data_IF_336902020855
#
_entry.id   IF_336902020855
#
_cell.length_a   1.000
_cell.length_b   1.000
_cell.length_c   1.000
_cell.angle_alpha   90.00
_cell.angle_beta   90.00
_cell.angle_gamma   90.00
#
_symmetry.space_group_name_H-M   'P 1'
#
loop_
_entity.id
_entity.type
_entity.pdbx_description
1 polymer ?
#
# COMPACT_ATOMS: atom_id res chain seq x y z
N UNK A 1 0.52 31.03 -7.70
CA UNK A 1 0.55 30.04 -8.59
C UNK A 1 -0.69 29.39 -8.96
N UNK A 2 -2.12 29.14 -10.05
CA UNK A 2 -2.96 27.87 -9.82
C UNK A 2 -1.81 27.02 -9.26
N UNK A 3 -2.76 26.09 -8.01
CA UNK A 3 -1.99 24.74 -7.70
C UNK A 3 -1.71 23.86 -9.06
N UNK A 4 -1.04 22.68 -9.41
CA UNK A 4 -1.25 21.61 -9.72
C UNK A 4 -3.04 21.33 -9.70
N UNK A 5 -3.80 20.60 -10.90
CA UNK A 5 -4.97 20.22 -10.77
C UNK A 5 -4.76 18.28 -10.35
N UNK A 6 -3.48 18.13 -10.83
CA UNK A 6 -3.31 16.73 -10.63
C UNK A 6 -2.12 16.45 -9.66
N UNK A 7 -2.20 15.92 -8.26
CA UNK A 7 -2.07 15.73 -6.89
C UNK A 7 -1.67 14.16 -7.16
N UNK A 8 -0.37 13.45 -7.10
CA UNK A 8 -0.18 12.38 -6.89
C UNK A 8 1.06 11.91 -5.62
N UNK A 9 0.53 10.48 -5.13
CA UNK A 9 1.24 10.11 -4.23
C UNK A 9 1.83 8.55 -5.09
N UNK A 10 3.42 9.15 -5.17
CA UNK A 10 4.15 7.67 -6.06
C UNK A 10 4.49 6.92 -4.55
N UNK A 11 3.48 5.91 -4.47
CA UNK A 11 3.89 5.40 -3.29
C UNK A 11 4.52 3.51 -3.94
N UNK A 12 5.51 3.45 -2.96
CA UNK A 12 6.00 1.96 -2.76
C UNK A 12 5.22 0.83 -1.99
N UNK A 13 4.33 -0.36 -2.67
CA UNK A 13 3.96 -0.85 -1.73
C UNK A 13 4.79 -2.37 -1.26
N UNK A 14 4.44 -3.54 -0.36
CA UNK A 14 5.23 -4.62 0.12
C UNK A 14 6.47 -4.35 0.58
N UNK A 15 6.62 -2.80 1.27
CA UNK A 15 8.02 -2.61 2.21
C UNK A 15 8.10 -3.84 3.08
N UNK A 16 9.07 -4.31 3.54
CA UNK A 16 9.13 -5.55 4.47
C UNK A 16 8.85 -6.81 3.48
N UNK A 17 8.40 -6.99 2.68
CA UNK A 17 8.21 -8.62 1.90
C UNK A 17 9.81 -8.86 1.62
N UNK A 18 10.71 -8.08 1.06
CA UNK A 18 12.67 -8.61 0.77
C UNK A 18 13.17 -7.70 1.31
N UNK A 19 14.13 -8.01 0.98
CA UNK A 19 15.72 -7.09 1.00
C UNK A 19 15.89 -6.00 0.19
N UNK A 20 15.40 -7.01 -1.31
CA UNK A 20 15.38 -6.19 -2.50
C UNK A 20 14.13 -4.58 -2.50
N UNK A 21 12.71 -4.66 -2.04
CA UNK A 21 11.94 -3.86 -1.56
C UNK A 21 12.83 -2.87 -0.47
N UNK A 22 12.99 -3.19 0.32
CA UNK A 22 13.50 -2.22 1.64
C UNK A 22 14.49 -1.67 1.20
N UNK A 23 15.60 -2.50 -0.04
CA UNK A 23 16.44 -1.13 -0.17
C UNK A 23 16.35 -0.12 -1.64
N UNK A 24 14.66 -0.65 -1.95
CA UNK A 24 14.12 0.29 -3.56
C UNK A 24 13.92 1.10 -3.24
N UNK A 25 13.17 1.04 -1.49
CA UNK A 25 12.40 2.48 -1.11
C UNK A 25 13.16 3.10 -0.75
N UNK A 26 14.21 2.94 0.19
CA UNK A 26 15.40 3.86 0.52
C UNK A 26 15.75 4.56 -0.32
N UNK A 27 16.37 3.68 -1.78
CA UNK A 27 16.33 4.89 -2.38
C UNK A 27 16.40 5.54 -3.46
N UNK A 28 15.06 5.29 -3.66
CA UNK A 28 14.06 5.74 -4.85
C UNK A 28 13.56 6.93 -3.73
N UNK A 29 13.27 6.71 -2.23
CA UNK A 29 12.66 7.92 -1.30
C UNK A 29 13.75 8.87 -1.16
N UNK A 30 15.24 8.42 -1.45
CA UNK A 30 16.45 9.18 -1.39
C UNK A 30 16.74 10.52 -2.59
N UNK A 31 16.30 10.05 -3.20
CA UNK A 31 16.45 10.03 -4.42
C UNK A 31 14.95 11.74 -5.44
N UNK A 32 13.66 10.81 -4.47
CA UNK A 32 12.42 12.06 -4.56
C UNK A 32 11.80 11.09 -5.68
N UNK A 33 12.16 10.12 -6.16
CA UNK A 33 11.71 9.18 -7.51
C UNK A 33 10.61 8.85 -7.15
N UNK A 34 10.25 8.22 -5.26
CA UNK A 34 8.91 7.95 -4.76
C UNK A 34 8.62 8.83 -3.67
N UNK A 35 7.37 8.78 -3.29
CA UNK A 35 7.16 9.97 -2.00
C UNK A 35 7.13 9.53 -1.09
N UNK A 36 6.23 7.99 -0.76
CA UNK A 36 5.74 7.34 -0.02
C UNK A 36 5.86 6.08 0.30
N UNK A 37 5.90 5.14 1.03
CA UNK A 37 5.75 3.59 1.07
C UNK A 37 5.62 3.40 2.41
N UNK A 38 5.12 2.06 2.50
CA UNK A 38 4.32 1.12 3.67
C UNK A 38 4.63 -0.07 3.81
N UNK A 39 4.78 -0.39 5.08
CA UNK A 39 5.53 -1.62 5.66
C UNK A 39 4.96 -2.85 5.79
N UNK A 40 4.85 -4.02 5.06
CA UNK A 40 4.03 -5.70 5.60
C UNK A 40 4.44 -5.70 6.79
N UNK A 41 4.59 -5.59 8.22
CA UNK A 41 4.38 -6.24 9.35
C UNK A 41 4.77 -7.57 9.34
N UNK A 42 4.02 -8.31 9.39
CA UNK A 42 4.31 -9.88 9.30
C UNK A 42 5.50 -9.98 8.27
N UNK A 43 6.11 -9.27 7.74
CA UNK A 43 6.95 -10.08 6.25
C UNK A 43 7.95 -10.54 6.65
N UNK A 44 9.51 -11.01 6.21
CA UNK A 44 10.64 -11.48 6.98
C UNK A 44 11.66 -10.42 7.10
N UNK A 45 11.14 -9.61 6.07
CA UNK A 45 12.42 -8.36 6.22
C UNK A 45 11.85 -7.18 6.70
N UNK A 46 10.85 -7.08 7.73
CA UNK A 46 10.08 -5.80 8.41
C UNK A 46 11.15 -5.29 9.19
N UNK A 47 11.70 -6.47 9.95
CA UNK A 47 13.12 -5.69 11.01
C UNK A 47 13.99 -4.77 10.21
N UNK A 48 14.25 -5.28 8.87
CA UNK A 48 15.31 -4.64 8.48
C UNK A 48 14.61 -2.98 7.30
N UNK A 49 13.47 -3.22 7.34
CA UNK A 49 12.32 -2.07 6.74
C UNK A 49 12.24 -0.99 8.18
N UNK A 50 11.95 -1.88 9.14
CA UNK A 50 12.27 -0.88 10.52
C UNK A 50 13.26 0.17 10.95
N UNK A 51 14.45 -0.58 10.54
CA UNK A 51 15.47 -0.28 10.81
C UNK A 51 15.91 0.86 9.99
N UNK A 52 15.67 0.88 8.85
CA UNK A 52 15.60 2.13 7.64
C UNK A 52 14.77 3.17 8.24
N UNK A 53 13.10 3.05 7.83
CA UNK A 53 11.88 4.29 9.17
C UNK A 53 12.60 4.50 10.13
N UNK A 54 13.24 3.74 11.16
CA UNK A 54 13.57 4.64 12.42
C UNK A 54 15.04 5.72 12.04
N UNK A 55 15.98 4.78 11.45
CA UNK A 55 17.17 5.94 11.10
C UNK A 55 17.28 7.51 10.05
N UNK A 56 15.61 7.19 9.68
CA UNK A 56 15.60 8.40 8.44
C UNK A 56 14.08 8.68 9.00
N UNK A 57 13.98 9.74 10.09
CA UNK A 57 12.06 10.48 9.99
C UNK A 57 12.02 10.61 8.76
N UNK A 58 12.44 11.61 7.80
CA UNK A 58 11.75 12.19 6.76
C UNK A 58 11.44 11.26 5.74
N UNK A 59 11.58 9.94 5.90
CA UNK A 59 10.77 8.84 5.26
C UNK A 59 9.07 8.92 5.56
N UNK A 60 8.42 9.20 4.26
CA UNK A 60 6.81 9.03 4.40
C UNK A 60 6.73 7.59 4.62
N UNK A 61 6.70 7.07 5.75
CA UNK A 61 6.76 5.17 5.76
C UNK A 61 5.10 5.47 5.92
N UNK A 62 4.00 4.07 6.05
CA UNK A 62 2.74 3.75 6.71
C UNK A 62 3.16 2.53 6.87
N UNK A 63 2.16 1.94 6.94
CA UNK A 63 1.77 0.50 7.36
C UNK A 63 0.67 -0.20 6.62
N UNK A 64 1.14 -1.56 5.51
CA UNK A 64 0.66 -2.11 4.87
C UNK A 64 -0.08 -3.44 5.47
N UNK A 65 -1.40 -3.17 5.87
CA UNK A 65 -2.22 -3.83 6.35
C UNK A 65 -2.34 -4.73 5.77
N UNK A 66 -2.04 -6.46 6.37
CA UNK A 66 -1.55 -7.31 5.80
C UNK A 66 -2.59 -8.62 5.90
N UNK A 67 -3.48 -9.21 5.34
CA UNK A 67 -4.39 -10.39 5.34
C UNK A 67 -4.30 -11.44 4.54
N UNK A 68 -3.37 -11.33 3.49
CA UNK A 68 -2.71 -12.15 2.43
C UNK A 68 -1.71 -12.58 2.82
N UNK A 69 -1.28 -14.06 2.64
CA UNK A 69 0.05 -14.20 1.80
C UNK A 69 0.16 -15.01 0.52
N UNK A 70 0.43 -14.52 -0.29
CA UNK A 70 0.12 -14.90 -2.43
C UNK A 70 1.82 -15.60 -2.49
N UNK A 71 2.63 -15.39 -1.76
CA UNK A 71 4.10 -15.65 -2.44
C UNK A 71 4.23 -17.13 -2.17
N UNK A 72 4.85 -18.23 -2.97
CA UNK A 72 4.93 -19.55 -2.75
C UNK A 72 5.95 -19.83 -1.82
N UNK A 73 6.99 -19.29 -1.98
CA UNK A 73 8.08 -20.28 -1.37
C UNK A 73 8.23 -19.50 -0.10
N UNK A 74 7.73 -18.26 0.33
CA UNK A 74 8.00 -17.09 1.14
C UNK A 74 6.62 -16.97 1.80
N UNK A 75 5.91 -17.50 2.99
CA UNK A 75 4.67 -17.09 3.48
C UNK A 75 4.82 -16.97 4.80
N UNK A 76 3.86 -16.05 5.22
CA UNK A 76 3.61 -15.24 6.27
C UNK A 76 2.79 -15.90 7.29
N UNK A 77 2.92 -15.33 8.27
CA UNK A 77 1.81 -15.69 9.57
C UNK A 77 0.76 -14.41 10.36
N UNK A 78 -0.34 -14.73 11.04
CA UNK A 78 -0.79 -13.69 11.89
C UNK A 78 0.25 -13.22 13.02
N UNK A 79 0.72 -12.06 13.28
CA UNK A 79 1.22 -11.83 14.71
C UNK A 79 0.11 -12.10 15.91
N UNK A 80 -1.23 -12.38 15.93
CA UNK A 80 -1.96 -12.66 17.08
C UNK A 80 -2.64 -14.43 17.17
N UNK A 81 -1.98 -15.15 16.32
CA UNK A 81 -1.85 -16.30 16.28
C UNK A 81 -3.37 -16.65 16.46
N UNK A 82 -4.53 -16.29 15.57
CA UNK A 82 -5.66 -16.60 16.03
C UNK A 82 -6.12 -17.64 15.77
N UNK A 83 -7.46 -18.21 16.65
CA UNK A 83 -7.66 -19.73 16.43
C UNK A 83 -8.01 -20.19 14.88
N UNK A 84 -8.00 -21.53 14.52
CA UNK A 84 -8.68 -22.04 13.34
C UNK A 84 -10.11 -21.59 13.00
N UNK A 85 -10.73 -21.39 13.84
CA UNK A 85 -12.11 -20.95 13.57
C UNK A 85 -12.76 -19.21 13.40
N UNK A 86 -11.41 -18.65 13.33
CA UNK A 86 -11.38 -17.68 12.81
C UNK A 86 -11.32 -17.14 11.08
N UNK A 87 -11.00 -18.45 10.71
CA UNK A 87 -10.99 -18.27 9.11
C UNK A 87 -9.92 -17.47 8.81
N UNK A 88 -8.67 -16.90 9.17
CA UNK A 88 -7.77 -16.18 8.93
C UNK A 88 -6.14 -16.89 8.12
N UNK A 89 -6.59 -17.97 8.68
CA UNK A 89 -5.07 -19.08 8.02
C UNK A 89 -5.55 -20.68 7.40
N UNK A 90 -4.53 -20.56 6.64
CA UNK A 90 -4.67 -22.29 5.89
C UNK A 90 -4.14 -23.04 6.91
N UNK A 91 -4.60 -24.40 6.77
CA UNK A 91 -3.90 -25.14 7.78
C UNK A 91 -2.38 -25.68 8.32
N UNK A 92 -1.26 -24.57 7.65
CA UNK A 92 -0.18 -24.75 8.03
C UNK A 92 -0.16 -23.02 9.08
N UNK A 93 -1.34 -22.60 9.41
CA UNK A 93 -1.05 -21.17 10.03
C UNK A 93 -0.57 -20.42 9.43
N UNK A 94 -0.51 -19.86 7.62
CA UNK A 94 0.10 -19.02 7.07
C UNK A 94 -1.48 -18.10 6.85
N UNK A 95 -1.60 -16.93 6.73
CA UNK A 95 -2.55 -16.42 6.00
C UNK A 95 -3.15 -16.96 4.36
N UNK A 96 -4.27 -16.84 4.51
CA UNK A 96 -4.61 -17.50 2.74
C UNK A 96 -4.07 -16.80 1.80
N UNK A 97 -3.69 -17.41 0.36
CA UNK A 97 -3.26 -16.58 -0.53
C UNK A 97 -3.94 -16.02 -1.53
N UNK A 98 -4.70 -15.79 -1.33
CA UNK A 98 -6.24 -15.31 -1.79
C UNK A 98 -7.22 -14.27 -1.31
N UNK A 99 -7.41 -12.82 -1.80
CA UNK A 99 -8.79 -12.35 -1.13
C UNK A 99 -9.63 -12.96 -0.81
N UNK A 100 -10.82 -13.58 -1.87
CA UNK A 100 -11.88 -14.47 -1.71
C UNK A 100 -12.14 -15.06 -0.21
N UNK A 101 -10.79 -16.35 -0.11
CA UNK A 101 -11.06 -16.73 1.24
C UNK A 101 -10.60 -15.83 2.47
N UNK A 102 -9.12 -14.96 2.52
CA UNK A 102 -9.60 -13.86 3.66
C UNK A 102 -10.38 -12.98 3.69
N UNK A 103 -11.05 -12.87 3.21
CA UNK A 103 -12.28 -12.00 3.50
C UNK A 103 -13.41 -12.93 3.97
N UNK A 104 -13.29 -14.47 4.29
CA UNK A 104 -14.32 -15.16 5.70
C UNK A 104 -13.71 -15.12 6.91
N UNK A 105 -12.59 -14.28 6.73
CA UNK A 105 -12.33 -14.35 8.77
C UNK A 105 -12.98 -13.56 9.03
N UNK A 106 -12.96 -13.99 10.65
CA UNK A 106 -14.24 -13.36 11.80
C UNK A 106 -13.62 -11.81 11.80
N UNK A 107 -14.39 -10.66 11.45
CA UNK A 107 -14.02 -9.48 11.70
C UNK A 107 -13.83 -8.98 13.04
N UNK A 108 -13.39 -9.53 13.97
CA UNK A 108 -12.95 -9.38 15.28
C UNK A 108 -11.18 -9.68 15.54
N UNK A 109 -10.75 -10.68 15.09
CA UNK A 109 -10.09 -11.35 14.53
C UNK A 109 -9.01 -10.79 13.84
N UNK A 110 -9.99 -10.06 12.22
CA UNK A 110 -9.17 -9.04 11.55
C UNK A 110 -8.66 -7.83 12.25
N UNK A 111 -9.72 -7.51 13.14
CA UNK A 111 -9.54 -6.20 13.96
C UNK A 111 -8.30 -6.39 14.57
N UNK A 112 -8.54 -7.36 15.69
CA UNK A 112 -7.05 -7.53 16.48
C UNK A 112 -5.95 -8.22 15.42
N UNK A 113 -5.62 -8.29 14.61
CA UNK A 113 -4.31 -8.62 13.86
C UNK A 113 -3.82 -7.30 13.04
N UNK A 114 -4.53 -6.32 13.04
CA UNK A 114 -4.44 -5.17 12.35
C UNK A 114 -4.36 -3.95 13.12
N UNK A 115 -4.76 -4.49 14.17
CA UNK A 115 -4.16 -3.39 15.61
C UNK A 115 -2.89 -3.92 15.82
N UNK A 116 -2.54 -5.11 15.79
CA UNK A 116 -0.76 -5.97 16.19
C UNK A 116 -0.22 -5.73 15.22
N UNK A 117 -0.48 -5.71 13.91
CA UNK A 117 0.46 -5.01 13.21
C UNK A 117 0.80 -3.21 13.27
N UNK A 118 -0.04 -2.55 13.66
CA UNK A 118 -0.02 -0.93 13.84
C UNK A 118 0.80 -0.88 14.85
N UNK A 119 0.47 -1.31 15.97
CA UNK A 119 1.67 -1.55 17.52
C UNK A 119 2.72 -2.09 17.27
N UNK A 120 3.14 -3.41 16.45
CA UNK A 120 4.54 -3.23 16.26
C UNK A 120 5.12 -2.74 15.21
N UNK A 121 4.72 -2.07 14.33
CA UNK A 121 5.11 -0.83 13.74
C UNK A 121 5.83 0.10 14.93
N UNK A 122 4.62 0.48 15.67
CA UNK A 122 5.17 1.63 16.47
C UNK A 122 5.99 1.10 17.71
N UNK A 123 5.89 -0.28 18.16
CA UNK A 123 7.32 0.09 18.66
C UNK A 123 8.19 -0.83 18.29
N UNK A 124 8.73 -1.15 17.15
CA UNK A 124 9.72 -0.91 16.43
C UNK A 124 10.40 0.29 15.97
N UNK A 125 9.74 1.54 16.10
CA UNK A 125 10.48 2.77 16.26
C UNK A 125 9.88 3.69 15.15
N UNK A 126 9.26 2.92 13.88
CA UNK A 126 8.52 3.23 13.05
C UNK A 126 7.68 4.38 13.44
N UNK A 127 7.34 6.01 13.06
CA UNK A 127 6.20 6.99 13.16
C UNK A 127 5.74 7.29 11.97
N UNK A 128 4.65 6.04 11.90
CA UNK A 128 3.69 5.77 10.52
C UNK A 128 2.98 7.19 10.23
N UNK A 129 3.39 7.46 8.29
CA UNK A 129 2.54 8.36 8.14
C UNK A 129 1.30 8.39 7.83
N UNK A 130 0.82 6.61 7.28
CA UNK A 130 -0.89 6.77 7.08
C UNK A 130 -0.84 4.75 7.10
N UNK A 131 -1.92 4.62 6.68
CA UNK A 131 -2.49 3.22 6.42
C UNK A 131 -3.20 2.73 5.20
N UNK A 132 -2.87 1.58 4.51
CA UNK A 132 -2.85 1.37 3.78
C UNK A 132 -3.12 -0.51 3.02
N UNK A 133 -3.38 -1.19 2.73
CA UNK A 133 -4.05 -2.73 2.80
C UNK A 133 -3.20 -3.63 1.58
N UNK A 134 -2.32 -4.43 1.92
CA UNK A 134 -1.65 -5.80 0.82
C UNK A 134 -3.33 -5.89 0.06
N UNK A 135 -2.89 -6.19 -0.78
CA UNK A 135 -4.25 -6.74 -1.61
C UNK A 135 -5.49 -5.96 -2.15
N UNK A 136 -5.74 -4.97 -1.24
CA UNK A 136 -6.82 -4.25 -0.92
C UNK A 136 -7.54 -4.87 0.30
N UNK A 137 -7.24 -5.78 0.92
CA UNK A 137 -7.87 -6.98 1.48
C UNK A 137 -8.71 -6.60 2.83
N UNK A 138 -7.91 -5.43 3.85
CA UNK A 138 -9.00 -4.74 4.54
C UNK A 138 -9.96 -3.49 3.74
N UNK A 139 -9.50 -3.25 2.84
CA UNK A 139 -10.01 -1.86 2.19
C UNK A 139 -11.64 -3.03 1.90
N UNK A 140 -11.64 -4.37 1.81
CA UNK A 140 -13.34 -5.10 1.30
C UNK A 140 -14.25 -4.50 2.36
N UNK A 141 -15.40 -4.81 1.49
CA UNK A 141 -16.52 -4.11 2.38
C UNK A 141 -16.82 -4.83 3.67
N UNK A 142 -16.71 -6.05 3.87
CA UNK A 142 -16.28 -6.55 5.31
C UNK A 142 -15.49 -6.50 6.46
N UNK A 143 -14.50 -5.17 6.00
CA UNK A 143 -12.98 -5.13 7.12
C UNK A 143 -13.60 -2.99 6.41
N UNK A 144 -14.07 -2.83 5.61
CA UNK A 144 -13.52 -1.37 5.45
C UNK A 144 -13.84 -0.06 6.69
N UNK A 145 -14.87 -0.80 7.13
CA UNK A 145 -15.13 0.13 8.72
C UNK A 145 -14.24 -0.19 9.90
N UNK A 146 -13.37 -1.60 9.96
CA UNK A 146 -12.48 -1.61 10.46
C UNK A 146 -11.61 -0.44 10.04
N UNK A 147 -10.70 -0.74 9.11
CA UNK A 147 -9.62 -0.13 8.16
C UNK A 147 -9.74 1.45 8.35
N UNK A 148 -11.33 1.96 8.25
CA UNK A 148 -11.53 3.27 8.30
C UNK A 148 -11.43 4.01 10.08
N UNK A 149 -12.13 2.97 11.43
CA UNK A 149 -11.74 2.90 12.40
C UNK A 149 -10.63 2.87 12.97
N UNK A 150 -9.57 1.85 12.34
CA UNK A 150 -8.20 2.01 12.73
C UNK A 150 -7.00 3.79 12.44
N UNK A 151 -7.62 4.04 11.32
CA UNK A 151 -6.66 4.92 10.94
C UNK A 151 -7.37 6.42 11.96
N UNK A 152 -8.75 6.41 12.67
CA UNK A 152 -9.45 7.10 13.19
C UNK A 152 -8.77 7.17 14.81
N UNK A 153 -8.58 5.91 15.35
CA UNK A 153 -7.68 5.45 16.61
C UNK A 153 -6.50 5.92 16.53
N UNK A 154 -5.35 5.70 15.94
CA UNK A 154 -4.55 5.79 15.58
C UNK A 154 -3.83 7.20 14.69
N UNK A 155 -4.92 8.35 14.91
CA UNK A 155 -4.74 9.70 14.00
C UNK A 155 -4.07 9.33 12.46
N UNK A 156 -3.88 8.08 11.98
CA UNK A 156 -3.31 8.24 10.47
C UNK A 156 -4.19 7.94 9.59
N UNK A 157 -4.09 9.08 8.55
CA UNK A 157 -5.15 8.98 7.60
C UNK A 157 -4.87 7.35 6.24
N UNK A 158 -6.27 6.84 5.71
CA UNK A 158 -6.13 5.82 5.40
C UNK A 158 -5.88 5.89 4.05
N UNK A 159 -5.19 5.38 2.91
CA UNK A 159 -5.57 4.98 1.26
C UNK A 159 -6.69 4.79 1.32
N UNK A 160 -7.80 5.34 0.83
CA UNK A 160 -9.10 4.66 0.56
C UNK A 160 -9.86 5.20 -1.09
N UNK A 161 -9.55 4.34 -2.01
CA UNK A 161 -10.10 4.59 -3.40
C UNK A 161 -11.92 5.66 -3.86
N UNK A 162 -12.05 6.16 -4.35
CA UNK A 162 -13.64 6.63 -4.00
C UNK A 162 -14.54 5.36 -4.41
N UNK A 163 -14.02 4.42 -5.85
CA UNK A 163 -14.76 3.49 -6.48
C UNK A 163 -13.93 2.89 -6.51
N UNK A 164 -14.69 1.40 -5.42
CA UNK A 164 -14.15 0.35 -5.90
C UNK A 164 -13.89 -0.70 -6.92
N UNK A 165 -14.61 -0.26 -8.05
CA UNK A 165 -15.01 -0.50 -9.08
C UNK A 165 -13.41 -0.86 -10.07
N UNK A 166 -13.13 0.95 -9.80
CA UNK A 166 -11.91 1.25 -10.34
C UNK A 166 -10.39 0.95 -10.25
N UNK A 167 -10.69 0.31 -8.75
CA UNK A 167 -9.18 -0.07 -8.06
C UNK A 167 -8.86 -1.83 -8.24
N UNK A 168 -7.92 -2.15 -8.51
CA UNK A 168 -7.24 -3.40 -9.21
C UNK A 168 -8.35 -4.41 -8.08
N UNK A 169 -8.10 -4.77 -6.90
CA UNK A 169 -7.95 -5.46 -5.80
C UNK A 169 -9.58 -5.93 -6.37
N UNK A 170 -10.48 -4.86 -7.06
CA UNK A 170 -11.83 -5.56 -7.24
C UNK A 170 -12.01 -6.26 -8.27
N UNK A 171 -11.03 -6.76 -9.15
CA UNK A 171 -10.97 -7.69 -10.34
C UNK A 171 -10.39 -9.10 -9.94
N UNK A 172 -10.07 -8.97 -8.64
CA UNK A 172 -9.67 -10.61 -7.92
C UNK A 172 -10.47 -11.07 -6.19
N UNK A 173 -10.72 -10.04 -6.40
CA UNK A 173 -11.29 -10.35 -4.76
C UNK A 173 -13.07 -11.14 -4.84
N UNK A 174 -13.50 -11.48 -5.72
CA UNK A 174 -15.11 -12.05 -5.80
C UNK A 174 -16.00 -11.23 -6.10
N UNK A 175 -17.10 -11.78 -5.54
CA UNK A 175 -18.47 -11.03 -5.45
C UNK A 175 -18.28 -9.69 -4.63
N UNK A 176 -18.23 -8.19 -4.68
CA UNK A 176 -18.12 -7.20 -3.95
C UNK A 176 -19.91 -6.46 -3.43
N UNK A 177 -20.09 -6.13 -2.54
CA UNK A 177 -20.88 -5.09 -2.30
C UNK A 177 -20.54 -4.27 -2.01
N UNK A 178 -20.67 -3.01 -3.22
CA UNK A 178 -20.18 -2.10 -3.47
C UNK A 178 -20.78 -1.03 -2.52
N UNK A 179 -22.19 -1.02 -2.29
CA UNK A 179 -22.98 -0.07 -1.47
C UNK A 179 -22.44 0.02 -0.38
N UNK A 180 -22.31 -1.24 0.48
CA UNK A 180 -21.31 -1.14 2.11
C UNK A 180 -20.23 0.01 1.58
N UNK A 181 -19.69 -0.60 0.45
CA UNK A 181 -17.84 0.32 0.03
C UNK A 181 -18.36 1.60 0.07
N UNK A 182 -19.52 2.05 -0.45
CA UNK A 182 -19.62 3.71 -1.02
C UNK A 182 -20.08 4.25 0.39
N UNK A 183 -20.74 3.78 0.67
CA UNK A 183 -21.10 4.42 2.15
C UNK A 183 -20.18 4.39 3.61
N UNK A 184 -18.97 3.79 3.71
CA UNK A 184 -17.66 4.29 4.27
C UNK A 184 -16.96 5.30 3.81
N UNK A 185 -17.13 5.32 2.12
CA UNK A 185 -16.29 6.46 1.62
C UNK A 185 -17.24 7.85 1.55
N UNK A 186 -18.30 7.74 1.85
CA UNK A 186 -19.37 8.96 1.88
C UNK A 186 -18.97 9.19 3.85
N UNK A 187 -18.55 8.16 4.86
CA UNK A 187 -18.42 8.58 6.16
C UNK A 187 -17.01 9.10 6.34
N UNK A 188 -15.91 8.80 5.36
CA UNK A 188 -14.68 8.82 4.95
C UNK A 188 -14.96 11.04 4.69
N UNK A 189 -15.42 11.01 3.59
CA UNK A 189 -15.55 12.32 2.93
C UNK A 189 -16.06 13.18 4.09
N UNK A 190 -17.19 12.88 4.92
CA UNK A 190 -17.78 13.52 5.94
C UNK A 190 -16.60 13.98 6.89
N UNK A 191 -15.81 13.19 7.53
CA UNK A 191 -14.78 13.30 8.22
C UNK A 191 -13.83 14.18 7.83
N UNK A 192 -13.61 14.54 6.42
CA UNK A 192 -12.99 15.28 5.76
C UNK A 192 -11.18 14.33 5.71
N UNK A 193 -11.27 12.79 5.65
CA UNK A 193 -10.53 12.29 5.49
C UNK A 193 -10.31 12.07 4.13
N UNK A 194 -9.00 11.72 3.33
CA UNK A 194 -8.68 11.64 2.03
C UNK A 194 -9.56 10.48 1.18
N UNK A 195 -9.71 11.23 0.41
CA UNK A 195 -10.55 9.65 -0.34
C UNK A 195 -10.12 10.10 -1.89
N UNK A 196 -9.30 9.43 -2.53
CA UNK A 196 -8.35 9.09 -4.05
C UNK A 196 -9.27 8.89 -4.90
N UNK A 197 -9.37 9.85 -5.78
CA UNK A 197 -10.22 10.09 -7.05
C UNK A 197 -9.80 8.67 -8.15
N UNK A 198 -8.12 8.68 -8.02
CA UNK A 198 -7.81 7.52 -8.64
C UNK A 198 -6.55 6.46 -7.72
N UNK A 199 -6.98 5.06 -7.99
CA UNK A 199 -5.37 5.08 -7.91
C UNK A 199 -5.61 3.68 -8.89
N UNK A 200 -3.85 4.08 -9.36
CA UNK A 200 -2.79 3.54 -9.82
C UNK A 200 -2.19 2.10 -9.74
N UNK A 201 -1.98 1.19 -10.57
CA UNK A 201 -0.80 -0.19 -10.10
C UNK A 201 0.02 0.28 -10.87
N UNK A 202 1.46 -0.68 -10.73
CA UNK A 202 1.99 -1.56 -11.55
C UNK A 202 1.59 -2.18 -12.35
N UNK A 203 1.80 -1.74 -13.86
CA UNK A 203 0.95 -2.71 -15.25
C UNK A 203 1.67 -3.99 -14.95
N UNK A 204 1.23 -5.16 -14.20
CA UNK A 204 1.40 -5.99 -13.68
C UNK A 204 1.58 -7.04 -15.41
N UNK A 205 0.74 -6.51 -15.78
CA UNK A 205 -0.18 -7.42 -17.75
C UNK A 205 0.45 -6.43 -18.90
N UNK A 206 1.62 -5.70 -18.74
CA UNK A 206 2.28 -4.69 -19.39
C UNK A 206 2.58 -5.98 -20.83
N UNK A 207 2.49 -5.47 -22.63
CA UNK A 207 2.97 -5.81 -23.27
C UNK A 207 3.80 -5.47 -24.08
N UNK A 208 4.56 -3.58 -23.13
CA UNK A 208 5.56 -3.08 -23.86
C UNK A 208 6.19 -3.67 -23.47
N UNK A 209 7.87 -2.48 -23.02
CA UNK A 209 8.46 -1.75 -22.41
C UNK A 209 8.31 -1.62 -20.85
N UNK A 210 8.98 -1.26 -20.34
CA UNK A 210 9.03 -0.64 -19.00
C UNK A 210 8.83 0.47 -19.17
N UNK A 211 9.32 1.51 -19.65
CA UNK A 211 9.60 2.84 -20.39
C UNK A 211 8.42 3.34 -21.22
N UNK A 212 7.76 2.71 -21.96
CA UNK A 212 6.30 2.53 -22.78
C UNK A 212 5.41 2.78 -22.06
N UNK A 213 4.91 1.55 -20.89
CA UNK A 213 4.44 1.20 -20.31
C UNK A 213 3.47 2.60 -19.15
N UNK A 214 5.10 2.48 -18.25
CA UNK A 214 4.80 3.78 -17.29
C UNK A 214 4.57 4.96 -17.88
N UNK A 215 4.87 5.19 -19.04
CA UNK A 215 4.85 6.89 -19.63
C UNK A 215 3.10 6.63 -19.93
N UNK A 216 2.87 5.35 -20.29
CA UNK A 216 1.32 5.48 -20.83
C UNK A 216 0.38 6.19 -19.43
N UNK A 217 1.05 5.13 -18.44
CA UNK A 217 0.36 5.67 -16.97
C UNK A 217 0.11 6.37 -16.42
N UNK A 218 1.68 7.72 -16.31
CA UNK A 218 1.64 8.66 -16.38
C UNK A 218 0.41 9.55 -17.26
N UNK A 219 0.51 9.17 -18.08
CA UNK A 219 -0.48 9.86 -19.11
C UNK A 219 -1.89 10.06 -18.75
N UNK A 220 -1.93 8.82 -18.07
CA UNK A 220 -3.48 8.31 -18.10
C UNK A 220 -3.94 9.43 -16.36
N UNK A 221 -2.96 9.45 -15.82
CA UNK A 221 -3.49 10.44 -14.42
C UNK A 221 -4.58 11.71 -14.62
N UNK A 222 -5.47 11.23 -13.83
CA UNK A 222 -7.06 12.13 -14.05
C UNK A 222 -6.12 13.63 -13.00
N UNK A 223 -7.19 14.21 -13.40
CA UNK A 223 -7.32 15.12 -12.18
C UNK A 223 -7.89 14.78 -10.74
N UNK A 224 -6.56 15.35 -10.14
CA UNK A 224 -7.75 15.10 -8.62
C UNK A 224 -6.51 14.64 -7.73
N UNK A 225 -7.07 13.79 -6.76
CA UNK A 225 -6.03 13.37 -5.55
C UNK A 225 -6.03 11.44 -6.39
N UNK A 226 -4.65 11.82 -6.58
CA UNK A 226 -4.08 10.09 -7.42
C UNK A 226 -3.05 9.61 -6.44
N UNK A 227 -3.28 7.79 -6.37
CA UNK A 227 -2.40 7.47 -5.63
C UNK A 227 -1.86 6.16 -6.79
N UNK A 228 -0.43 6.17 -6.82
CA UNK A 228 0.22 5.23 -7.62
C UNK A 228 1.17 4.02 -7.02
N UNK A 229 -0.03 2.89 -6.74
CA UNK A 229 0.45 1.76 -5.98
C UNK A 229 1.68 1.30 -6.74
N UNK A 230 3.00 1.28 -6.75
CA UNK A 230 4.37 0.74 -7.28
C UNK A 230 4.91 -0.44 -6.71
N UNK A 231 5.61 -1.69 -6.79
CA UNK A 231 6.52 -2.33 -6.49
C UNK A 231 7.51 -2.84 -6.83
N UNK A 232 8.46 -1.73 -6.26
CA UNK A 232 9.78 -1.68 -6.96
C UNK A 232 10.45 -2.99 -5.80
N UNK A 233 11.41 -3.13 -6.36
CA UNK A 233 12.43 -4.33 -6.04
C UNK A 233 13.81 -4.06 -6.53
N UNK A 234 14.92 -4.23 -5.60
CA UNK A 234 16.15 -4.41 -6.55
C UNK A 234 16.98 -5.88 -6.41
N UNK A 235 17.04 -6.20 -7.90
CA UNK A 235 17.63 -7.61 -8.23
C UNK A 235 18.39 -8.37 -7.10
N UNK A 236 17.84 -9.62 -6.77
CA UNK A 236 18.75 -10.52 -6.47
C UNK A 236 17.68 -11.31 -5.55
N UNK A 237 16.75 -10.75 -4.60
CA UNK A 237 16.11 -12.02 -3.64
C UNK A 237 14.59 -12.11 -4.45
N UNK A 238 13.86 -11.46 -5.17
CA UNK A 238 12.86 -11.79 -5.29
C UNK A 238 12.33 -12.68 -6.49
N UNK A 239 13.57 -12.65 -7.40
CA UNK A 239 13.60 -13.39 -8.63
C UNK A 239 13.91 -15.42 -8.01
N UNK A 240 13.77 -15.41 -6.82
CA UNK A 240 13.61 -16.68 -6.12
C UNK A 240 12.47 -17.08 -5.41
N UNK A 241 11.55 -15.90 -5.02
CA UNK A 241 10.66 -15.66 -4.65
C UNK A 241 9.56 -16.31 -5.33
N UNK A 242 9.78 -15.11 -6.78
CA UNK A 242 8.88 -15.49 -7.66
C UNK A 242 9.29 -15.04 -9.39
N UNK A 243 10.10 -16.16 -10.21
CA UNK A 243 11.06 -16.28 -10.80
C UNK A 243 10.28 -15.37 -12.07
N UNK A 244 8.86 -15.15 -12.02
CA UNK A 244 8.18 -14.93 -13.45
C UNK A 244 7.70 -13.59 -13.46
N UNK A 245 7.29 -13.55 -12.27
CA UNK A 245 6.80 -11.85 -11.74
C UNK A 245 7.99 -11.09 -11.57
N UNK A 246 9.51 -11.17 -11.21
CA UNK A 246 10.43 -10.81 -10.80
C UNK A 246 10.79 -9.66 -11.79
N UNK A 247 11.07 -10.00 -12.83
CA UNK A 247 11.60 -8.93 -14.11
C UNK A 247 10.18 -7.34 -14.04
N UNK A 248 8.51 -7.45 -13.61
CA UNK A 248 7.78 -6.42 -13.18
C UNK A 248 8.41 -5.51 -12.42
N UNK A 249 9.22 -6.22 -11.10
CA UNK A 249 9.50 -5.27 -10.08
C UNK A 249 10.91 -4.67 -10.50
N UNK A 250 11.90 -5.48 -10.84
CA UNK A 250 13.44 -5.08 -10.83
C UNK A 250 13.17 -4.14 -11.91
N UNK A 251 12.80 -3.83 -12.97
CA UNK A 251 12.24 -3.27 -14.48
C UNK A 251 11.79 -2.10 -14.07
N UNK A 252 10.67 -2.24 -12.92
CA UNK A 252 9.88 -1.08 -12.51
C UNK A 252 11.43 0.04 -11.69
N UNK A 253 11.68 -0.78 -10.85
CA UNK A 253 12.45 0.06 -10.17
C UNK A 253 13.91 0.61 -10.93
N UNK A 254 14.28 0.18 -11.66
CA UNK A 254 15.54 0.35 -12.89
C UNK A 254 14.63 1.71 -13.47
N UNK A 255 13.28 1.91 -13.93
CA UNK A 255 13.09 2.97 -14.38
C UNK A 255 13.17 4.17 -13.18
N UNK A 256 12.23 3.73 -12.56
CA UNK A 256 12.46 5.21 -11.43
C UNK A 256 13.61 5.54 -10.55
N UNK A 257 14.76 4.49 -11.02
CA UNK A 257 16.08 4.42 -10.53
C UNK A 257 17.24 5.62 -11.53
N UNK A 258 16.69 5.65 -13.07
CA UNK A 258 16.99 6.01 -13.93
C UNK A 258 16.70 7.47 -14.19
N UNK A 259 15.66 8.30 -13.42
CA UNK A 259 15.41 9.46 -13.36
C UNK A 259 14.42 10.04 -14.18
N UNK A 260 13.85 8.79 -15.37
CA UNK A 260 13.25 9.02 -15.96
C UNK A 260 11.54 9.52 -15.76
N UNK A 261 11.43 8.98 -14.70
CA UNK A 261 9.88 9.75 -14.17
C UNK A 261 10.05 11.20 -13.76
N UNK A 262 10.96 12.10 -13.27
CA UNK A 262 10.92 12.75 -13.30
C UNK A 262 10.64 13.80 -14.42
N UNK A 263 10.98 13.75 -15.53
CA UNK A 263 10.85 14.68 -17.20
C UNK A 263 9.52 14.53 -17.13
N UNK A 264 8.51 13.14 -17.03
CA UNK A 264 7.20 12.42 -17.09
C UNK A 264 6.21 13.27 -15.95
N UNK A 265 6.94 13.97 -14.95
CA UNK A 265 6.23 14.51 -13.67
C UNK A 265 6.16 15.83 -14.46
N UNK A 266 6.89 16.34 -14.61
CA UNK A 266 7.13 18.03 -15.53
C UNK A 266 6.17 17.82 -16.67
N UNK A 267 6.35 17.17 -17.45
CA UNK A 267 6.00 16.78 -18.92
C UNK A 267 4.37 17.02 -18.79
N UNK A 268 3.71 15.87 -17.54
CA UNK A 268 2.28 15.48 -17.51
C UNK A 268 2.11 16.89 -16.71
N UNK A 269 2.39 17.88 -15.82
CA UNK A 269 2.19 18.56 -14.96
C UNK A 269 1.73 17.96 -13.38
N UNK A 270 2.51 16.84 -13.09
CA UNK A 270 2.36 16.44 -11.97
C UNK A 270 2.39 17.09 -10.29
N UNK A 271 1.76 17.29 -9.42
CA UNK A 271 2.86 17.81 -8.23
C UNK A 271 2.62 16.69 -7.39
N UNK A 272 3.64 15.91 -7.22
CA UNK A 272 3.90 14.97 -6.65
C UNK A 272 3.95 15.22 -4.94
N UNK A 273 3.15 14.54 -3.97
CA UNK A 273 2.75 14.77 -2.39
C UNK A 273 3.24 13.39 -1.81
N UNK A 274 3.39 13.66 -0.52
CA UNK A 274 3.34 12.41 0.28
C UNK A 274 2.50 12.30 1.18
N UNK A 275 2.41 11.59 2.03
CA UNK A 275 1.02 10.68 2.88
C UNK A 275 1.11 11.67 4.15
N UNK A 276 2.39 11.89 4.73
CA UNK A 276 2.76 13.17 6.15
C UNK A 276 2.03 13.90 6.09
N UNK A 277 1.53 15.08 5.27
CA UNK A 277 0.79 16.46 5.02
C UNK A 277 -0.69 15.79 5.41
N UNK A 278 -1.10 14.68 5.06
CA UNK A 278 -2.11 14.18 6.09
C UNK A 278 -2.11 13.85 6.76
N UNK A 279 -1.52 13.04 7.47
CA UNK A 279 -1.62 12.80 8.74
C UNK A 279 -1.32 13.83 10.02
N UNK A 280 -0.32 14.86 9.51
CA UNK A 280 -0.22 15.92 10.05
C UNK A 280 -1.40 16.87 10.38
N UNK A 281 -2.21 17.49 9.21
CA UNK A 281 -3.72 17.66 9.31
C UNK A 281 -4.36 17.08 10.49
N UNK A 282 -4.73 15.81 10.40
CA UNK A 282 -5.28 15.15 11.18
C UNK A 282 -5.19 15.49 12.62
N UNK A 283 -3.80 14.96 12.69
CA UNK A 283 -3.29 15.61 14.04
C UNK A 283 -3.60 16.74 14.69
N UNK A 284 -3.38 17.70 13.43
CA UNK A 284 -3.47 19.42 14.44
C UNK A 284 -4.99 19.55 14.35
N UNK A 285 -5.97 19.23 13.93
CA UNK A 285 -7.28 19.58 14.04
C UNK A 285 -7.67 18.49 15.18
N UNK A 286 -7.11 17.50 15.69
CA UNK A 286 -7.61 17.13 17.36
C UNK A 286 -6.86 17.55 18.26
N UNK A 287 -6.29 19.05 18.09
CA UNK A 287 -5.67 19.60 19.37
C UNK A 287 -6.50 21.23 19.76
#
# INVERSE_FOLDING_TARGET
MVGSSKRVVIHEDDVGMTHGANMAFAELSASGACSSGSVMVPCPWFAKAAEIAAADPALDTGIHLTLTSEQKPVKWRPLTAPPRSAGMTDDYGFFWPDVPRARGAAPEAVEAELRAQIETALAAGIDPTHLDAHMGTAQMPEFTAIYRRLGADYKLPVMLPKDLRQYNPASYAGPVDHAAYEAEVALARDAGQPVFDRVLETPWDRKTDAATAYRALFADIPDGLCFLSMHFNQPGDFEMIDPEGARIRTEEYALFASGAVAGWVDEFGIEVIGMRAFRDALRSAAQ
#
